data_IF_832739671428
#
_entry.id   IF_832739671428
#
_cell.length_a   1.000
_cell.length_b   1.000
_cell.length_c   1.000
_cell.angle_alpha   90.00
_cell.angle_beta   90.00
_cell.angle_gamma   90.00
#
_symmetry.space_group_name_H-M   'P 1'
#
loop_
_entity.id
_entity.type
_entity.pdbx_description
1 polymer ?
#
# COMPACT_ATOMS: atom_id res chain seq x y z
N UNK A 1 -14.82 -14.99 -17.80
CA UNK A 1 -13.63 -15.57 -17.48
C UNK A 1 -14.36 -15.83 -15.61
N UNK A 2 -14.52 -16.81 -15.22
CA UNK A 2 -14.88 -17.06 -13.79
C UNK A 2 -14.03 -17.47 -12.91
N UNK A 3 -13.52 -16.34 -12.41
CA UNK A 3 -12.20 -16.44 -11.23
C UNK A 3 -12.46 -17.40 -10.13
N UNK A 4 -12.28 -18.68 -10.15
CA UNK A 4 -12.74 -20.35 -9.04
C UNK A 4 -11.74 -19.87 -7.76
N UNK A 5 -10.60 -18.92 -7.92
CA UNK A 5 -9.93 -18.59 -6.47
C UNK A 5 -9.99 -17.51 -6.33
N UNK A 6 -10.29 -17.13 -4.94
CA UNK A 6 -10.82 -15.61 -4.37
C UNK A 6 -9.43 -14.55 -4.67
N UNK A 7 -9.27 -14.16 -6.07
CA UNK A 7 -8.05 -13.37 -6.42
C UNK A 7 -8.89 -12.46 -7.20
N UNK A 8 -9.06 -11.03 -6.57
CA UNK A 8 -9.21 -10.27 -7.72
C UNK A 8 -8.19 -9.64 -9.53
N UNK A 9 -8.85 -9.91 -10.78
CA UNK A 9 -7.69 -9.80 -11.82
C UNK A 9 -7.38 -8.32 -12.25
N UNK A 10 -8.44 -7.58 -11.19
CA UNK A 10 -7.51 -5.96 -11.55
C UNK A 10 -8.41 -5.17 -10.48
N UNK A 11 -7.44 -4.19 -10.38
CA UNK A 11 -7.43 -3.58 -8.60
C UNK A 11 -8.00 -1.81 -9.24
N UNK A 12 -9.01 -1.02 -8.46
CA UNK A 12 -9.04 0.34 -8.21
C UNK A 12 -7.53 0.77 -8.20
N UNK A 13 -7.42 1.72 -8.73
CA UNK A 13 -6.71 3.32 -8.84
C UNK A 13 -7.35 4.16 -8.07
N UNK A 14 -6.21 4.42 -6.58
CA UNK A 14 -6.57 5.30 -5.78
C UNK A 14 -5.72 6.27 -5.14
N UNK A 15 -5.84 7.31 -5.07
CA UNK A 15 -4.76 8.39 -4.42
C UNK A 15 -4.91 8.77 -3.74
N UNK A 16 -6.05 9.82 -2.91
CA UNK A 16 -6.52 10.31 -1.75
C UNK A 16 -7.30 9.70 -0.46
N UNK A 17 -6.37 9.78 0.32
CA UNK A 17 -7.36 9.65 2.04
C UNK A 17 -8.84 9.18 1.94
N UNK A 18 -9.68 10.35 0.89
CA UNK A 18 -10.95 10.12 0.59
C UNK A 18 -11.50 9.53 0.06
N UNK A 19 -10.75 8.61 -0.72
CA UNK A 19 -10.83 7.50 -1.49
C UNK A 19 -10.22 6.32 -0.83
N UNK A 20 -9.52 6.31 -0.35
CA UNK A 20 -8.76 4.97 0.64
C UNK A 20 -9.63 4.69 1.62
N UNK A 21 -9.79 5.53 2.42
CA UNK A 21 -10.64 5.65 4.00
C UNK A 21 -12.05 4.53 3.52
N UNK A 22 -13.04 5.23 2.49
CA UNK A 22 -13.79 4.34 2.64
C UNK A 22 -14.01 3.21 1.89
N UNK A 23 -12.67 2.67 1.56
CA UNK A 23 -12.67 1.69 0.25
C UNK A 23 -11.91 0.31 1.60
N UNK A 24 -10.70 0.95 2.41
CA UNK A 24 -10.79 0.14 3.42
C UNK A 24 -11.68 -0.21 4.19
N UNK A 25 -13.12 0.84 4.72
CA UNK A 25 -14.12 0.66 5.62
C UNK A 25 -15.17 -0.07 4.99
N UNK A 26 -15.59 -0.04 3.88
CA UNK A 26 -17.05 -0.53 3.27
C UNK A 26 -16.87 -1.25 2.12
N UNK A 27 -15.03 -1.27 1.35
CA UNK A 27 -15.66 -1.30 -0.18
C UNK A 27 -15.81 -0.49 -0.69
N UNK A 28 -16.18 0.50 -0.35
CA UNK A 28 -16.97 2.29 -1.35
C UNK A 28 -15.36 2.00 -2.60
N UNK A 29 -16.08 2.59 -3.89
CA UNK A 29 -15.13 2.96 -4.82
C UNK A 29 -15.96 3.86 -5.62
N UNK A 30 -14.83 4.97 -6.01
CA UNK A 30 -15.77 5.78 -6.71
C UNK A 30 -16.03 5.69 -8.35
N UNK A 31 -17.55 6.08 -8.15
CA UNK A 31 -17.92 5.70 -10.03
C UNK A 31 -17.15 5.87 -11.20
N UNK A 32 -16.21 6.26 -11.18
CA UNK A 32 -15.22 6.88 -12.38
C UNK A 32 -13.72 6.95 -11.92
N UNK A 33 -13.53 5.68 -10.94
CA UNK A 33 -12.25 4.97 -10.81
C UNK A 33 -11.79 3.91 -11.90
N UNK A 34 -10.23 4.20 -12.07
CA UNK A 34 -9.78 3.23 -13.26
C UNK A 34 -9.32 1.84 -12.13
N UNK A 35 -9.19 1.11 -13.18
CA UNK A 35 -8.64 -0.20 -12.39
C UNK A 35 -7.60 -0.75 -13.47
N UNK A 36 -6.76 -1.39 -13.01
CA UNK A 36 -5.34 -1.85 -13.10
C UNK A 36 -5.35 -3.43 -13.00
N UNK A 37 -4.37 -4.33 -13.96
CA UNK A 37 -4.61 -5.98 -13.71
C UNK A 37 -3.93 -5.68 -12.63
N UNK A 38 -3.94 -6.77 -11.87
CA UNK A 38 -2.96 -7.45 -10.94
C UNK A 38 -1.94 -8.19 -11.95
N UNK A 39 -0.46 -8.06 -11.59
CA UNK A 39 0.41 -8.32 -12.29
C UNK A 39 0.30 -9.92 -12.26
N UNK A 40 1.08 -10.86 -13.15
CA UNK A 40 1.12 -12.20 -13.44
C UNK A 40 1.88 -12.73 -11.81
N UNK A 41 1.37 -13.97 -11.14
CA UNK A 41 2.32 -13.86 -10.46
C UNK A 41 1.83 -13.32 -8.87
N UNK A 42 0.95 -12.56 -8.99
CA UNK A 42 0.52 -11.77 -8.06
C UNK A 42 -0.69 -11.61 -7.38
N UNK A 43 -1.24 -12.56 -6.15
CA UNK A 43 -2.36 -12.79 -5.50
C UNK A 43 -2.96 -11.76 -4.73
N UNK A 44 -4.46 -11.22 -4.74
CA UNK A 44 -4.99 -10.41 -4.10
C UNK A 44 -6.52 -11.00 -3.82
N UNK A 45 -6.12 -11.05 -2.03
CA UNK A 45 -7.32 -12.53 -1.81
C UNK A 45 -8.79 -11.48 -1.42
N UNK A 46 -8.65 -10.04 -0.59
CA UNK A 46 -9.62 -9.32 0.15
C UNK A 46 -9.78 -8.32 -0.66
N UNK A 47 -8.61 -7.44 -0.34
CA UNK A 47 -9.00 -5.76 -0.95
C UNK A 47 -7.71 -5.54 -1.55
N UNK A 48 -7.33 -4.71 -2.55
CA UNK A 48 -6.16 -4.26 -2.57
C UNK A 48 -6.21 -3.30 -4.03
N UNK A 49 -5.55 -2.14 -3.92
CA UNK A 49 -5.94 -0.97 -4.61
C UNK A 49 -4.43 -0.66 -5.43
N UNK A 50 -4.53 0.41 -6.75
CA UNK A 50 -3.01 0.70 -7.22
C UNK A 50 -2.86 1.83 -6.59
N UNK A 51 -2.19 2.51 -5.56
CA UNK A 51 -1.77 3.45 -5.14
C UNK A 51 -1.13 4.41 -6.21
N UNK A 52 -1.83 5.65 -6.17
CA UNK A 52 -1.25 6.48 -7.18
C UNK A 52 -0.83 7.33 -6.41
N UNK A 53 0.70 8.09 -5.73
CA UNK A 53 0.47 9.05 -4.58
C UNK A 53 0.57 10.50 -5.37
N UNK A 54 0.15 10.72 -6.44
CA UNK A 54 0.05 11.92 -6.70
C UNK A 54 1.38 12.71 -7.09
N UNK A 55 2.55 12.41 -6.34
CA UNK A 55 3.85 12.92 -6.10
C UNK A 55 4.74 11.67 -6.34
N UNK A 56 6.09 12.12 -6.62
CA UNK A 56 7.29 11.22 -7.31
C UNK A 56 7.65 10.93 -5.86
N UNK A 57 7.21 9.44 -5.52
CA UNK A 57 8.20 8.91 -4.29
C UNK A 57 9.27 7.35 -4.24
N UNK A 58 9.28 7.50 -5.82
CA UNK A 58 10.11 6.31 -6.13
C UNK A 58 11.00 6.57 -7.53
N UNK A 59 12.51 6.36 -8.05
CA UNK A 59 12.86 7.06 -8.75
C UNK A 59 12.38 6.54 -10.24
N UNK A 60 11.66 5.39 -10.05
CA UNK A 60 10.85 4.87 -11.30
C UNK A 60 9.59 4.54 -11.50
N UNK A 61 8.77 4.05 -10.37
CA UNK A 61 7.95 3.60 -9.98
C UNK A 61 6.49 4.55 -9.81
N UNK A 62 5.34 4.71 -10.73
CA UNK A 62 4.85 5.48 -10.45
C UNK A 62 3.14 5.21 -9.59
N UNK A 63 2.87 4.05 -9.92
CA UNK A 63 1.84 3.25 -9.22
C UNK A 63 2.49 2.14 -7.91
N UNK A 64 1.51 1.90 -7.34
CA UNK A 64 2.08 0.54 -6.32
C UNK A 64 0.83 0.00 -6.10
N UNK A 65 1.20 -1.60 -5.93
CA UNK A 65 0.07 -2.55 -5.80
C UNK A 65 0.28 -2.71 -4.10
N UNK A 66 -0.90 -2.55 -3.60
CA UNK A 66 -1.10 -2.36 -2.23
C UNK A 66 -2.23 -3.80 -2.07
N UNK A 67 -1.84 -4.68 -1.14
CA UNK A 67 -2.17 -5.78 -0.58
C UNK A 67 -2.68 -5.61 0.72
N UNK A 68 -4.02 -5.85 0.86
CA UNK A 68 -4.76 -4.98 2.51
C UNK A 68 -4.61 -6.11 3.29
N UNK A 69 -4.28 -7.61 2.55
CA UNK A 69 -4.49 -8.85 3.36
C UNK A 69 -3.17 -9.04 3.68
N UNK A 70 -3.40 -8.61 5.14
CA UNK A 70 -1.82 -8.88 6.37
C UNK A 70 -1.58 -10.61 6.30
N UNK A 71 -2.54 -11.21 5.90
CA UNK A 71 -2.75 -12.83 6.58
C UNK A 71 -2.48 -13.29 5.97
N UNK A 72 -3.34 -13.58 4.92
CA UNK A 72 -2.87 -13.94 3.46
C UNK A 72 -2.23 -14.20 1.88
N UNK A 73 -1.54 -12.44 2.58
CA UNK A 73 -0.65 -12.07 1.46
C UNK A 73 0.16 -13.32 1.04
N UNK A 74 0.68 -13.04 -0.09
CA UNK A 74 2.04 -14.26 -0.35
C UNK A 74 3.19 -14.12 0.34
N UNK A 75 3.25 -14.95 1.10
CA UNK A 75 4.38 -15.07 1.93
C UNK A 75 5.44 -15.73 1.08
N UNK A 76 6.15 -14.85 0.50
CA UNK A 76 7.16 -15.11 -0.91
C UNK A 76 8.02 -16.26 0.10
N UNK A 77 8.18 -17.00 -0.12
CA UNK A 77 9.25 -17.79 0.45
C UNK A 77 10.40 -17.10 0.43
N UNK A 78 10.77 -15.90 0.26
CA UNK A 78 12.06 -14.58 0.87
C UNK A 78 11.44 -13.77 1.55
N UNK A 79 10.65 -13.95 2.14
CA UNK A 79 9.70 -13.18 3.29
C UNK A 79 11.18 -12.54 4.11
N UNK A 80 12.26 -13.30 4.32
CA UNK A 80 13.48 -12.81 4.64
C UNK A 80 14.25 -11.92 4.25
N UNK A 81 14.25 -12.37 2.46
CA UNK A 81 15.28 -11.67 1.72
C UNK A 81 14.90 -9.97 1.64
N UNK A 82 13.46 -10.06 0.98
CA UNK A 82 13.01 -8.74 0.70
C UNK A 82 12.62 -7.55 1.88
N UNK A 83 13.45 -6.58 1.16
CA UNK A 83 12.70 -5.44 2.22
C UNK A 83 11.20 -5.28 1.89
N UNK A 84 10.50 -5.24 3.16
CA UNK A 84 9.31 -4.80 3.12
C UNK A 84 8.85 -3.45 2.66
N UNK A 85 8.02 -3.31 1.73
CA UNK A 85 7.56 -1.94 1.90
C UNK A 85 6.22 -1.69 2.38
N UNK A 86 6.06 -0.96 2.83
CA UNK A 86 4.50 -1.27 4.08
C UNK A 86 3.67 0.56 3.80
N UNK A 87 2.41 0.37 3.46
CA UNK A 87 1.54 1.51 3.24
C UNK A 87 0.81 2.04 4.59
N UNK A 88 0.66 3.19 4.85
CA UNK A 88 0.05 3.82 5.80
C UNK A 88 -0.58 5.11 5.25
N UNK A 89 -1.56 5.32 6.40
CA UNK A 89 -2.51 6.25 6.18
C UNK A 89 -2.27 7.38 6.73
N UNK A 90 -2.21 8.72 6.44
CA UNK A 90 -2.50 9.72 7.42
C UNK A 90 -3.52 10.51 7.24
N UNK A 91 -5.10 10.16 8.20
CA UNK A 91 -6.22 10.97 7.98
C UNK A 91 -5.77 12.86 8.13
N UNK A 92 -4.59 12.96 8.74
CA UNK A 92 -4.23 14.70 9.78
C UNK A 92 -3.39 14.93 8.01
N UNK A 93 -2.43 14.05 7.22
CA UNK A 93 -2.00 15.12 5.55
C UNK A 93 -2.58 14.72 4.65
N UNK A 94 -4.28 13.83 5.06
CA UNK A 94 -4.94 13.40 3.83
C UNK A 94 -4.20 12.96 2.80
N UNK A 95 -3.02 11.59 3.24
CA UNK A 95 -2.70 11.01 1.91
C UNK A 95 -2.00 9.76 2.63
N UNK A 96 -1.62 8.98 1.70
CA UNK A 96 -0.92 7.75 1.95
C UNK A 96 0.47 7.99 1.75
N UNK A 97 1.35 7.15 2.68
CA UNK A 97 2.63 7.19 2.72
C UNK A 97 3.22 5.60 2.49
N UNK A 98 4.42 5.71 1.41
CA UNK A 98 4.77 4.10 1.35
C UNK A 98 6.29 4.60 2.03
N UNK A 99 6.92 3.01 2.32
CA UNK A 99 7.98 3.29 2.76
C UNK A 99 8.45 2.21 3.57
N UNK A 100 9.80 1.79 4.03
CA UNK A 100 10.17 0.69 4.39
C UNK A 100 10.08 1.26 6.36
N UNK A 101 9.83 -0.02 7.01
CA UNK A 101 9.41 0.66 9.22
C UNK A 101 10.76 0.12 9.41
N UNK A 102 11.34 1.03 10.53
CA UNK A 102 12.25 0.62 11.07
C UNK A 102 12.29 0.68 12.69
N UNK A 103 12.52 -0.26 13.79
CA UNK A 103 12.13 -0.08 15.19
C UNK A 103 12.96 0.26 15.61
N UNK A 104 13.03 1.83 15.63
CA UNK A 104 14.00 2.67 16.48
C UNK A 104 14.10 2.10 17.84
N UNK A 105 13.18 1.91 18.95
CA UNK A 105 13.27 1.25 20.07
C UNK A 105 11.84 0.15 20.58
N UNK A 106 11.54 -0.21 21.38
CA UNK A 106 10.73 -0.89 22.00
C UNK A 106 8.90 -0.39 21.33
N UNK A 107 8.76 1.12 21.31
CA UNK A 107 7.84 1.62 21.52
C UNK A 107 7.84 2.88 20.28
N UNK A 108 8.72 2.92 19.08
CA UNK A 108 9.26 3.82 18.11
C UNK A 108 9.05 2.87 17.05
N UNK A 109 8.30 3.32 16.32
CA UNK A 109 8.36 2.74 14.49
C UNK A 109 8.82 4.10 13.88
N UNK A 110 9.68 3.95 12.95
CA UNK A 110 9.96 5.39 11.66
C UNK A 110 9.34 4.52 10.54
N UNK A 111 8.47 5.28 9.54
CA UNK A 111 8.95 5.02 8.06
C UNK A 111 9.73 5.68 7.48
N UNK A 112 10.43 4.81 6.93
CA UNK A 112 11.40 5.58 5.99
C UNK A 112 10.82 5.65 4.73
N UNK A 113 11.11 6.80 4.00
CA UNK A 113 9.98 7.05 2.30
C UNK A 113 11.02 6.06 1.60
N UNK A 114 10.45 5.69 0.97
CA UNK A 114 11.18 5.31 -0.13
C UNK A 114 12.30 5.75 -1.53
N UNK A 115 11.89 6.91 -1.70
CA UNK A 115 12.93 7.84 -2.29
C UNK A 115 14.01 9.21 -1.31
N UNK A 116 14.77 8.31 -1.00
CA UNK A 116 15.84 9.06 0.01
C UNK A 116 15.59 10.59 -0.65
N UNK A 117 15.88 11.87 0.92
CA UNK A 117 15.69 13.12 1.10
C UNK A 117 14.31 13.24 0.69
N UNK A 118 12.89 12.64 0.21
CA UNK A 118 11.97 13.14 -0.44
C UNK A 118 11.17 14.12 1.20
N UNK A 119 11.20 13.28 2.47
CA UNK A 119 11.17 13.88 3.77
C UNK A 119 11.95 13.02 5.08
N UNK A 120 12.24 13.64 6.05
CA UNK A 120 12.63 12.79 7.21
C UNK A 120 11.97 11.44 7.57
N UNK A 121 12.42 10.78 7.99
CA UNK A 121 11.47 9.47 8.75
C UNK A 121 10.29 9.64 9.67
N UNK A 122 9.19 9.02 9.32
CA UNK A 122 8.22 9.67 10.26
C UNK A 122 8.19 8.61 11.59
N UNK A 123 7.71 8.90 12.26
CA UNK A 123 7.11 8.55 13.32
C UNK A 123 6.18 7.97 13.27
N UNK A 124 5.62 7.01 13.27
CA UNK A 124 4.19 6.23 12.75
C UNK A 124 3.11 6.41 13.81
N UNK A 125 3.77 6.49 15.31
CA UNK A 125 2.86 6.56 16.48
C UNK A 125 2.25 7.79 16.64
N UNK A 126 3.04 8.98 16.53
CA UNK A 126 3.14 10.47 16.81
C UNK A 126 2.30 10.90 15.63
N UNK A 127 2.41 10.40 14.06
CA UNK A 127 1.77 10.95 13.41
C UNK A 127 0.76 9.99 13.11
N UNK A 128 0.39 9.25 14.10
CA UNK A 128 -1.02 8.35 14.08
C UNK A 128 -1.32 7.94 12.50
N UNK A 129 -0.36 7.39 11.94
CA UNK A 129 0.18 6.69 10.82
C UNK A 129 -0.90 5.39 10.89
N UNK A 130 -2.13 4.94 10.08
CA UNK A 130 -2.88 4.24 10.40
C UNK A 130 -2.24 2.96 8.97
N UNK A 131 -2.25 1.83 9.38
CA UNK A 131 -1.73 0.72 8.64
C UNK A 131 -2.51 0.12 7.44
N UNK A 132 -2.01 0.56 6.11
CA UNK A 132 -3.24 0.08 5.50
C UNK A 132 -2.74 -1.55 4.91
N UNK A 133 -1.74 -1.32 4.50
CA UNK A 133 -1.08 -3.28 3.73
C UNK A 133 0.27 -3.13 3.27
N UNK A 134 0.91 -3.83 2.38
CA UNK A 134 2.09 -3.82 1.69
C UNK A 134 1.73 -3.68 -0.02
N UNK A 135 2.92 -3.37 -0.27
CA UNK A 135 3.30 -3.03 -1.68
C UNK A 135 3.83 -4.26 -2.13
N UNK A 136 3.09 -5.20 -3.22
CA UNK A 136 3.40 -6.45 -3.55
C UNK A 136 3.46 -6.51 -4.94
N UNK A 137 3.40 -5.25 -5.87
CA UNK A 137 4.15 -4.98 -7.24
C UNK A 137 4.08 -3.37 -7.21
N UNK A 138 4.85 -2.72 -8.56
CA UNK A 138 5.11 -1.56 -8.66
C UNK A 138 5.34 -1.12 -10.06
N UNK A 139 4.92 -0.15 -10.98
CA UNK A 139 4.81 0.05 -12.22
C UNK A 139 5.31 1.38 -12.17
#
# INVERSE_FOLDING_TARGET
MRNRERTYSGCPVLSVATQIAPYLDHGAVPGNTEYLEVPPGKVVRKRGFWLNPGYRIHHTAMLFLISTDVYAMNVDDFYKRRDQIHCYLSHKAGTAYIGRVEHACESQQLLHPLLPDLHAPLDIQRNELAYVGRVISAI
#
